data_IF_796480699198
#
_entry.id   IF_796480699198
#
_cell.length_a   1.000
_cell.length_b   1.000
_cell.length_c   1.000
_cell.angle_alpha   90.00
_cell.angle_beta   90.00
_cell.angle_gamma   90.00
#
_symmetry.space_group_name_H-M   'P 1'
#
loop_
_entity.id
_entity.type
_entity.pdbx_description
1 polymer ?
#
# COMPACT_ATOMS: atom_id res chain seq x y z
N UNK A 1 7.49 -3.07 14.95
CA UNK A 1 7.76 -3.07 13.38
C UNK A 1 8.52 -1.85 12.98
N UNK A 2 8.89 -1.83 12.40
CA UNK A 2 9.94 -0.93 11.48
C UNK A 2 9.60 -0.62 9.95
N UNK A 3 9.35 1.14 9.81
CA UNK A 3 9.07 1.82 8.92
C UNK A 3 9.64 1.20 7.39
N UNK A 4 10.51 0.67 7.40
CA UNK A 4 11.19 0.04 6.27
C UNK A 4 10.37 -1.37 6.24
N UNK A 5 10.55 -2.25 7.60
CA UNK A 5 9.74 -3.36 7.11
C UNK A 5 8.49 -3.65 6.66
N UNK A 6 7.67 -2.36 7.02
CA UNK A 6 6.37 -2.25 6.27
C UNK A 6 6.47 -1.90 4.77
N UNK A 7 7.34 -1.07 4.31
CA UNK A 7 7.22 -0.39 3.31
C UNK A 7 8.07 -1.70 2.11
N UNK A 8 8.65 -2.75 2.79
CA UNK A 8 9.76 -3.47 1.99
C UNK A 8 8.36 -4.77 1.39
N UNK A 9 7.26 -4.77 2.80
CA UNK A 9 6.45 -5.44 2.56
C UNK A 9 5.35 -5.55 1.46
N UNK A 10 5.06 -4.10 1.79
CA UNK A 10 4.20 -3.42 0.72
C UNK A 10 4.46 -3.66 -0.60
N UNK A 11 5.50 -3.31 -0.95
CA UNK A 11 6.08 -3.23 -2.39
C UNK A 11 6.22 -4.92 -2.88
N UNK A 12 6.40 -5.98 -1.82
CA UNK A 12 6.42 -7.35 -2.10
C UNK A 12 4.99 -7.82 -2.73
N UNK A 13 3.84 -7.04 -1.77
CA UNK A 13 2.69 -7.59 -2.44
C UNK A 13 2.22 -6.91 -3.25
N UNK A 14 2.37 -5.84 -3.92
CA UNK A 14 2.48 -4.71 -5.55
C UNK A 14 3.06 -6.19 -6.29
N UNK A 15 4.68 -6.09 -5.99
CA UNK A 15 5.16 -6.59 -6.99
C UNK A 15 5.04 -8.44 -7.51
N UNK A 16 4.08 -9.01 -6.63
CA UNK A 16 4.07 -10.48 -6.40
C UNK A 16 2.70 -10.91 -6.67
N UNK A 17 1.61 -10.15 -5.82
CA UNK A 17 0.08 -10.37 -6.02
C UNK A 17 -0.41 -9.31 -6.78
N UNK A 18 -0.30 -8.47 -7.08
CA UNK A 18 -0.52 -7.56 -8.37
C UNK A 18 0.37 -7.38 -9.67
N UNK A 19 -0.14 -7.90 -10.74
CA UNK A 19 0.15 -8.29 -11.58
C UNK A 19 0.89 -7.04 -12.46
N UNK A 20 1.63 -6.29 -12.05
CA UNK A 20 2.15 -4.84 -12.44
C UNK A 20 2.87 -5.09 -13.90
N UNK A 21 2.82 -4.37 -14.54
CA UNK A 21 3.85 -4.55 -16.11
C UNK A 21 5.61 -3.67 -15.60
N UNK A 22 5.54 -3.68 -14.54
CA UNK A 22 6.81 -3.49 -14.17
C UNK A 22 7.44 -3.37 -12.82
N UNK A 23 8.36 -3.49 -12.40
CA UNK A 23 8.85 -4.15 -10.84
C UNK A 23 9.25 -2.28 -10.46
N UNK A 24 7.95 -2.36 -9.26
CA UNK A 24 8.28 -1.16 -8.18
C UNK A 24 9.53 -1.61 -7.55
N UNK A 25 10.13 0.02 -7.10
CA UNK A 25 11.04 -0.20 -6.02
C UNK A 25 10.90 0.29 -4.82
N UNK A 26 11.77 -0.06 -4.37
CA UNK A 26 11.48 0.51 -2.65
C UNK A 26 11.79 2.13 -2.33
N UNK A 27 12.19 2.36 -3.62
CA UNK A 27 12.40 4.21 -3.65
C UNK A 27 11.45 4.83 -4.10
N UNK A 28 10.63 4.24 -4.84
CA UNK A 28 9.25 4.44 -4.96
C UNK A 28 7.89 4.80 -4.15
N UNK A 29 8.40 4.79 -2.89
CA UNK A 29 7.12 5.15 -1.72
C UNK A 29 6.07 5.98 -1.92
N UNK A 30 6.71 6.97 -2.36
CA UNK A 30 5.66 8.21 -2.34
C UNK A 30 5.37 8.64 -3.47
N UNK A 31 5.51 7.45 -5.18
CA UNK A 31 5.07 7.85 -5.91
C UNK A 31 3.04 7.16 -5.69
N UNK A 32 2.69 8.22 -6.81
CA UNK A 32 1.42 7.40 -6.71
C UNK A 32 1.08 6.48 -7.18
N UNK A 33 0.34 5.02 -6.89
CA UNK A 33 -0.24 3.86 -7.89
C UNK A 33 -1.18 4.01 -8.26
N UNK A 34 -1.60 4.98 -8.77
CA UNK A 34 -2.12 5.52 -9.61
C UNK A 34 -2.00 5.73 -11.10
N UNK A 35 -0.46 6.56 -10.62
CA UNK A 35 0.50 7.08 -11.68
C UNK A 35 0.84 6.57 -12.66
N UNK A 36 0.65 6.93 -14.04
CA UNK A 36 1.70 5.96 -15.23
C UNK A 36 3.06 5.13 -14.69
N UNK A 37 3.46 5.39 -13.85
CA UNK A 37 4.84 4.34 -13.45
C UNK A 37 4.29 3.08 -12.90
N UNK A 38 3.42 3.44 -11.83
CA UNK A 38 2.91 2.03 -10.95
C UNK A 38 1.90 1.40 -12.12
N UNK A 39 0.60 2.56 -12.36
CA UNK A 39 -0.19 1.98 -12.89
C UNK A 39 -1.49 1.67 -12.70
N UNK A 40 -1.87 1.43 -11.52
CA UNK A 40 -2.97 0.69 -10.86
C UNK A 40 -4.27 1.32 -11.17
N UNK A 41 -5.20 0.75 -11.80
CA UNK A 41 -7.12 0.98 -11.83
C UNK A 41 -7.46 0.73 -10.49
N UNK A 42 -8.96 1.23 -10.55
CA UNK A 42 -9.36 0.80 -9.40
C UNK A 42 -9.75 -0.55 -8.43
N UNK A 43 -9.49 -1.35 -9.85
CA UNK A 43 -9.97 -2.56 -9.38
C UNK A 43 -8.29 -3.80 -8.59
N UNK A 44 -7.30 -2.84 -9.37
CA UNK A 44 -5.69 -3.22 -8.73
C UNK A 44 -5.95 -2.53 -7.59
N UNK A 45 -6.44 -1.57 -7.23
CA UNK A 45 -6.45 -0.91 -5.85
C UNK A 45 -7.22 -1.51 -4.79
N UNK A 46 -8.19 -1.64 -5.07
CA UNK A 46 -8.88 -2.62 -4.19
C UNK A 46 -8.17 -4.17 -3.74
N UNK A 47 -7.49 -4.92 -4.77
CA UNK A 47 -7.02 -5.88 -4.35
C UNK A 47 -5.92 -6.20 -3.55
N UNK A 48 -5.22 -4.75 -4.12
CA UNK A 48 -4.23 -4.61 -2.92
C UNK A 48 -4.04 -3.55 -2.00
N UNK A 49 -5.86 -3.40 -1.56
CA UNK A 49 -5.81 -2.76 -0.45
C UNK A 49 -5.85 -4.28 0.56
N UNK A 50 -7.03 -4.76 0.31
CA UNK A 50 -7.40 -6.69 0.59
C UNK A 50 -5.92 -7.28 0.69
N UNK A 51 -5.16 -7.44 0.28
CA UNK A 51 -3.73 -8.25 0.47
C UNK A 51 -3.35 -7.31 1.63
N UNK A 52 -3.04 -6.15 1.93
CA UNK A 52 -2.45 -5.69 2.68
C UNK A 52 -3.31 -5.35 4.04
N UNK A 53 -4.94 -4.82 4.13
CA UNK A 53 -5.16 -5.35 5.29
C UNK A 53 -4.80 -6.83 5.43
N UNK A 54 -5.01 -8.21 4.68
CA UNK A 54 -4.80 -9.55 5.36
C UNK A 54 -3.30 -9.93 5.49
N UNK A 55 -1.96 -8.67 5.05
CA UNK A 55 -0.87 -9.37 5.55
C UNK A 55 -0.35 -8.54 6.92
N UNK A 56 -1.22 -7.50 7.54
CA UNK A 56 -0.97 -7.08 8.54
C UNK A 56 -1.88 -6.77 9.48
N UNK A 57 -2.75 -7.88 9.27
CA UNK A 57 -4.02 -8.22 9.99
C UNK A 57 -4.59 -6.53 10.73
N UNK A 58 -5.04 -5.64 9.60
CA UNK A 58 -5.72 -4.57 9.99
C UNK A 58 -7.13 -4.40 9.18
N UNK A 59 -7.79 -3.50 9.60
CA UNK A 59 -8.87 -3.24 8.62
C UNK A 59 -8.97 -1.43 8.35
N UNK A 60 -8.89 -1.65 7.41
CA UNK A 60 -9.25 0.66 6.89
C UNK A 60 -10.85 0.52 6.81
N UNK A 61 -10.90 1.84 7.81
CA UNK A 61 -12.66 2.27 7.73
C UNK A 61 -12.27 3.62 6.33
N UNK A 62 -13.88 3.78 6.17
CA UNK A 62 -13.83 4.62 5.07
C UNK A 62 -13.02 5.99 4.88
N UNK A 63 -13.34 6.23 6.69
CA UNK A 63 -12.74 7.31 6.72
C UNK A 63 -11.40 7.60 6.81
N UNK A 64 -10.43 6.77 7.08
CA UNK A 64 -9.28 6.56 7.33
C UNK A 64 -8.71 6.91 5.86
N UNK A 65 -9.30 5.80 4.84
CA UNK A 65 -8.79 5.99 3.54
C UNK A 65 -9.03 7.83 2.99
N UNK A 66 -10.33 8.16 3.24
CA UNK A 66 -10.37 9.73 2.88
C UNK A 66 -9.41 10.72 3.55
N UNK A 67 -9.71 10.51 4.36
CA UNK A 67 -8.11 11.79 4.92
C UNK A 67 -7.04 11.03 5.13
N UNK A 68 -6.31 9.61 5.45
CA UNK A 68 -5.15 9.57 5.42
C UNK A 68 -4.59 9.19 3.79
N UNK A 69 -5.47 8.55 3.16
CA UNK A 69 -5.25 8.10 1.38
C UNK A 69 -4.67 6.77 1.49
N UNK A 70 -5.52 6.00 0.70
CA UNK A 70 -4.37 5.12 -0.03
C UNK A 70 -4.29 5.17 -1.39
N UNK A 71 -2.64 5.99 -1.21
CA UNK A 71 -2.59 6.37 -2.96
C UNK A 71 -0.81 6.51 -2.87
N UNK A 72 -0.60 6.03 -1.89
CA UNK A 72 1.24 6.00 -1.98
C UNK A 72 1.62 4.98 -0.98
N UNK A 73 2.63 4.28 -1.22
CA UNK A 73 3.18 3.05 -0.65
C UNK A 73 4.09 3.57 1.24
N UNK A 74 4.04 5.22 1.50
CA UNK A 74 3.94 5.54 2.35
C UNK A 74 3.11 6.30 3.21
N UNK A 75 1.86 6.32 2.28
CA UNK A 75 0.48 6.60 3.08
C UNK A 75 -0.34 5.63 3.68
N UNK A 76 0.07 4.12 3.01
CA UNK A 76 -0.19 2.99 3.39
C UNK A 76 0.27 2.90 5.00
N UNK A 77 1.85 2.95 4.52
CA UNK A 77 2.60 2.32 6.05
C UNK A 77 2.16 3.38 7.00
N UNK A 78 1.89 4.86 6.96
CA UNK A 78 1.10 5.55 8.07
C UNK A 78 0.46 4.99 8.34
N UNK A 79 -0.71 4.51 7.83
CA UNK A 79 -1.95 4.03 7.90
C UNK A 79 -1.30 2.80 8.79
N UNK A 80 -1.02 1.98 8.11
CA UNK A 80 -0.49 0.75 9.37
C UNK A 80 0.09 1.33 10.83
N UNK A 81 1.22 2.18 10.31
CA UNK A 81 1.51 2.31 11.90
C UNK A 81 0.56 2.67 12.90
N UNK A 82 -0.17 3.76 12.51
CA UNK A 82 -1.38 4.57 13.31
C UNK A 82 -2.23 3.20 14.14
N UNK A 83 -2.45 1.69 13.15
CA UNK A 83 -2.88 0.95 13.40
C UNK A 83 -2.54 0.11 14.66
N UNK A 84 -1.23 -0.70 14.37
CA UNK A 84 -0.34 -0.87 15.48
C UNK A 84 0.16 0.06 16.32
N UNK A 85 0.19 0.63 16.74
CA UNK A 85 0.53 1.78 17.99
C UNK A 85 -1.06 2.04 18.83
N UNK A 86 -1.93 1.49 18.61
CA UNK A 86 -2.88 1.43 19.53
C UNK A 86 -3.17 -0.05 20.21
#
# INVERSE_FOLDING_TARGET
>A
MTSELVISTLVKILNKRIMLREVVAEDDYDVLLTSQKIGLDYTHMIEYMMCVEEAFEVVFTIEELRKGGFRTIQSISDLIYKKCLR
#
